data_IF_393485651504
#
_entry.id   IF_393485651504
#
_cell.length_a   1.000
_cell.length_b   1.000
_cell.length_c   1.000
_cell.angle_alpha   90.00
_cell.angle_beta   90.00
_cell.angle_gamma   90.00
#
_symmetry.space_group_name_H-M   'P 1'
#
loop_
_entity.id
_entity.type
_entity.pdbx_description
1 polymer ?
#
# COMPACT_ATOMS: atom_id res chain seq x y z
N UNK A 1 -21.91 60.20 -7.17
CA UNK A 1 -21.15 60.22 -8.34
C UNK A 1 -20.51 59.51 -9.32
N UNK A 2 -20.51 59.45 -10.65
CA UNK A 2 -20.02 58.10 -12.08
C UNK A 2 -18.67 57.63 -11.47
N UNK A 3 -17.77 57.97 -10.84
CA UNK A 3 -16.71 57.39 -10.09
C UNK A 3 -16.83 56.22 -8.97
N UNK A 4 -17.34 56.62 -8.31
CA UNK A 4 -17.69 55.49 -7.05
C UNK A 4 -18.53 55.22 -7.49
N UNK A 5 -19.81 54.95 -8.12
CA UNK A 5 -20.52 53.99 -8.71
C UNK A 5 -20.11 53.01 -9.35
N UNK A 6 -18.74 53.58 -10.17
CA UNK A 6 -18.52 52.62 -11.35
C UNK A 6 -17.26 51.40 -10.30
N UNK A 7 -16.47 51.98 -9.43
CA UNK A 7 -15.28 51.63 -8.41
C UNK A 7 -16.57 50.69 -7.43
N UNK A 8 -17.74 50.69 -6.85
CA UNK A 8 -18.45 49.83 -6.43
C UNK A 8 -19.04 48.85 -7.12
N UNK A 9 -19.87 49.09 -8.30
CA UNK A 9 -19.73 47.92 -9.16
C UNK A 9 -18.66 46.90 -9.92
N UNK A 10 -17.68 47.35 -9.95
CA UNK A 10 -15.91 46.36 -9.89
C UNK A 10 -15.91 45.82 -8.84
N UNK A 11 -15.76 46.35 -8.18
CA UNK A 11 -15.48 45.31 -6.27
C UNK A 11 -16.59 44.37 -6.19
N UNK A 12 -18.29 44.84 -6.26
CA UNK A 12 -19.28 43.95 -6.39
C UNK A 12 -18.94 42.62 -7.28
N UNK A 13 -18.77 43.01 -8.57
CA UNK A 13 -18.25 42.11 -9.58
C UNK A 13 -16.81 41.56 -9.26
N UNK A 14 -16.13 41.97 -9.15
CA UNK A 14 -14.97 41.00 -8.21
C UNK A 14 -14.70 40.12 -7.03
N UNK A 15 -15.66 40.76 -5.91
CA UNK A 15 -16.05 40.02 -4.78
C UNK A 15 -17.13 38.87 -5.57
N UNK A 16 -17.98 38.97 -6.15
CA UNK A 16 -18.71 37.50 -6.96
C UNK A 16 -18.20 36.47 -7.05
N UNK A 17 -17.14 36.97 -8.46
CA UNK A 17 -16.40 36.55 -9.01
C UNK A 17 -15.27 35.28 -7.91
N UNK A 18 -14.84 35.91 -6.83
CA UNK A 18 -14.06 35.82 -5.84
C UNK A 18 -14.49 34.44 -5.18
N UNK A 19 -15.91 34.93 -4.71
CA UNK A 19 -16.92 33.89 -4.01
C UNK A 19 -17.07 32.69 -4.87
N UNK A 20 -17.58 32.57 -5.91
CA UNK A 20 -17.23 31.47 -7.34
C UNK A 20 -16.39 30.81 -6.85
N UNK A 21 -14.97 31.44 -7.13
CA UNK A 21 -13.66 30.92 -6.99
C UNK A 21 -13.67 30.05 -5.84
N UNK A 22 -13.90 30.91 -4.81
CA UNK A 22 -13.53 29.99 -2.93
C UNK A 22 -14.69 28.53 -3.39
N UNK A 23 -16.17 28.45 -3.62
CA UNK A 23 -16.41 27.90 -3.59
C UNK A 23 -15.87 26.28 -4.29
N UNK A 24 -15.63 27.16 -5.87
CA UNK A 24 -14.95 25.93 -6.61
C UNK A 24 -13.87 25.36 -5.91
N UNK A 25 -13.09 26.11 -5.30
CA UNK A 25 -11.80 25.47 -4.66
C UNK A 25 -12.21 24.69 -3.35
N UNK A 26 -13.30 25.19 -3.00
CA UNK A 26 -13.63 24.14 -1.66
C UNK A 26 -14.02 23.05 -2.27
N UNK A 27 -15.12 22.82 -3.09
CA UNK A 27 -15.65 21.76 -3.98
C UNK A 27 -14.58 20.84 -4.41
N UNK A 28 -13.32 21.22 -4.65
CA UNK A 28 -12.14 20.50 -5.13
C UNK A 28 -10.98 20.23 -3.84
N UNK A 29 -11.11 20.32 -2.94
CA UNK A 29 -10.70 20.06 -1.17
C UNK A 29 -11.22 18.94 -1.30
N UNK A 30 -12.95 19.10 -1.09
CA UNK A 30 -13.37 18.33 -0.48
C UNK A 30 -13.60 16.62 -0.91
N UNK A 31 -13.32 16.89 -2.54
CA UNK A 31 -13.25 15.99 -3.23
C UNK A 31 -11.74 15.42 -3.29
N UNK A 32 -10.41 16.06 -3.18
CA UNK A 32 -9.31 15.65 -2.75
C UNK A 32 -9.07 14.38 -1.43
N UNK A 33 -10.35 15.31 -0.25
CA UNK A 33 -9.79 14.33 0.91
C UNK A 33 -10.67 13.77 1.12
N UNK A 34 -11.58 12.86 0.12
CA UNK A 34 -12.30 11.82 -0.25
C UNK A 34 -11.54 10.75 -0.83
N UNK A 35 -10.41 11.70 -1.77
CA UNK A 35 -9.68 10.67 -2.73
C UNK A 35 -8.35 10.00 -1.64
N UNK A 36 -8.06 11.37 -0.54
CA UNK A 36 -7.34 10.48 0.19
C UNK A 36 -7.23 8.90 1.24
N UNK A 37 -9.21 9.86 1.60
CA UNK A 37 -9.32 8.49 2.30
C UNK A 37 -9.20 6.98 2.17
N UNK A 38 -10.32 7.45 0.45
CA UNK A 38 -9.52 5.94 -0.44
C UNK A 38 -8.71 5.22 -0.54
N UNK A 39 -7.41 6.45 -0.99
CA UNK A 39 -5.99 5.82 -0.97
C UNK A 39 -5.92 5.08 0.62
N UNK A 40 -5.62 5.92 1.31
CA UNK A 40 -5.88 5.28 2.76
C UNK A 40 -5.96 4.26 3.39
N UNK A 41 -7.43 3.86 2.84
CA UNK A 41 -8.00 2.70 3.31
C UNK A 41 -7.10 1.92 2.15
N UNK A 42 -7.10 1.97 0.85
CA UNK A 42 -6.11 0.87 0.54
C UNK A 42 -4.66 0.83 0.29
N UNK A 43 -4.00 1.63 1.28
CA UNK A 43 -2.75 1.38 1.43
C UNK A 43 -3.07 0.53 2.91
N UNK A 44 -3.51 0.58 3.77
CA UNK A 44 -3.82 -0.56 5.22
C UNK A 44 -4.31 -1.57 4.64
N UNK A 45 -4.90 -2.09 3.59
CA UNK A 45 -5.95 -3.09 2.99
C UNK A 45 -4.27 -3.76 2.26
N UNK A 46 -3.57 -3.23 2.22
CA UNK A 46 -2.55 -3.54 1.19
C UNK A 46 -1.33 -3.48 2.57
N UNK A 47 -1.20 -2.90 3.28
CA UNK A 47 -0.52 -3.49 4.42
C UNK A 47 -0.86 -4.73 5.15
N UNK A 48 -1.75 -4.92 5.49
CA UNK A 48 -2.74 -6.42 5.64
C UNK A 48 -2.06 -7.46 4.76
N UNK A 49 -2.41 -7.23 3.73
CA UNK A 49 -2.16 -8.23 2.99
C UNK A 49 -1.00 -9.16 3.05
N UNK A 50 0.37 -7.82 2.88
CA UNK A 50 1.67 -7.59 2.89
C UNK A 50 2.07 -8.98 4.14
N UNK A 51 1.42 -7.92 5.68
CA UNK A 51 1.71 -8.58 6.43
C UNK A 51 1.16 -10.48 6.38
N UNK A 52 -0.51 -10.56 5.50
CA UNK A 52 -0.16 -12.38 5.43
C UNK A 52 0.50 -12.82 4.85
N UNK A 53 0.80 -12.30 4.05
CA UNK A 53 1.65 -12.88 2.66
C UNK A 53 3.20 -13.15 3.64
N UNK A 54 3.33 -12.32 4.35
CA UNK A 54 5.10 -12.27 4.98
C UNK A 54 4.71 -13.78 6.22
N UNK A 55 3.64 -13.40 6.43
CA UNK A 55 3.05 -14.74 7.45
C UNK A 55 3.32 -16.13 6.71
N UNK A 56 2.60 -16.76 5.56
CA UNK A 56 2.55 -17.27 4.62
C UNK A 56 4.14 -17.49 4.28
N UNK A 57 4.65 -16.87 3.68
CA UNK A 57 6.57 -17.01 3.42
C UNK A 57 6.91 -17.61 4.34
N UNK A 58 6.95 -17.48 5.64
CA UNK A 58 7.72 -17.25 6.90
C UNK A 58 7.85 -19.11 7.02
N UNK A 59 5.95 -19.52 6.93
CA UNK A 59 5.32 -20.75 7.01
C UNK A 59 6.60 -21.82 5.79
N UNK A 60 6.29 -20.83 5.18
CA UNK A 60 6.89 -21.94 3.63
C UNK A 60 8.34 -22.22 3.64
N UNK A 61 9.16 -21.00 4.31
CA UNK A 61 10.69 -21.23 4.34
C UNK A 61 10.71 -22.31 5.75
N UNK A 62 10.08 -22.88 6.15
CA UNK A 62 10.23 -23.34 7.85
C UNK A 62 9.93 -24.67 7.22
N UNK A 63 8.45 -25.40 6.31
CA UNK A 63 8.51 -25.82 5.49
C UNK A 63 9.33 -26.70 4.94
N UNK A 64 9.97 -25.72 4.11
CA UNK A 64 11.20 -25.90 3.16
C UNK A 64 12.45 -26.76 3.84
N UNK A 65 12.96 -25.72 4.79
CA UNK A 65 14.29 -26.13 5.58
C UNK A 65 13.98 -27.69 6.47
N UNK A 66 12.63 -27.63 7.29
CA UNK A 66 12.43 -28.96 7.63
C UNK A 66 12.59 -30.57 6.16
N UNK A 67 12.15 -29.71 5.33
CA UNK A 67 12.64 -31.33 3.96
C UNK A 67 13.76 -30.64 3.78
N UNK A 68 14.38 -30.11 3.26
CA UNK A 68 15.76 -30.39 3.42
C UNK A 68 16.88 -30.95 4.44
N UNK A 69 16.31 -31.03 5.61
CA UNK A 69 16.79 -31.77 6.74
C UNK A 69 16.45 -33.21 6.97
N UNK A 70 15.09 -33.33 6.33
CA UNK A 70 15.02 -34.76 6.71
C UNK A 70 15.53 -35.71 5.31
N UNK A 71 15.79 -34.51 3.99
CA UNK A 71 16.01 -35.06 2.70
C UNK A 71 17.84 -35.30 3.19
N UNK A 72 18.83 -34.26 3.87
CA UNK A 72 20.22 -35.02 4.21
C UNK A 72 19.92 -35.98 5.57
N UNK A 73 19.19 -36.15 6.10
CA UNK A 73 18.98 -37.17 7.19
C UNK A 73 18.69 -38.36 6.18
N UNK A 74 17.72 -38.46 5.50
CA UNK A 74 17.51 -39.46 4.80
C UNK A 74 19.01 -39.98 4.13
N UNK A 75 19.62 -38.82 2.87
CA UNK A 75 20.58 -39.01 2.21
C UNK A 75 21.86 -40.04 3.21
N UNK A 76 21.90 -38.94 4.28
CA UNK A 76 22.90 -39.83 5.52
C UNK A 76 22.75 -40.84 5.75
N UNK A 77 21.61 -41.54 5.85
CA UNK A 77 21.84 -42.79 6.59
C UNK A 77 22.03 -44.14 5.52
N UNK A 78 21.09 -43.51 4.31
CA UNK A 78 21.20 -44.55 3.04
C UNK A 78 22.78 -44.37 2.82
N UNK A 79 23.56 -43.94 3.08
CA UNK A 79 25.19 -43.53 2.87
C UNK A 79 25.89 -44.40 3.34
N UNK A 80 25.59 -44.54 4.99
CA UNK A 80 25.94 -45.26 5.58
C UNK A 80 25.66 -46.54 5.76
N UNK A 81 23.95 -46.95 5.35
CA UNK A 81 23.93 -48.21 5.09
C UNK A 81 24.19 -49.15 3.69
N UNK A 82 24.97 -48.38 2.80
CA UNK A 82 25.28 -48.65 1.40
C UNK A 82 26.91 -48.33 1.60
N UNK A 83 27.47 -47.45 2.45
CA UNK A 83 29.04 -47.44 2.50
C UNK A 83 29.46 -48.86 3.17
N UNK A 84 28.64 -49.48 4.43
CA UNK A 84 29.31 -50.74 5.23
C UNK A 84 29.25 -52.05 3.86
N UNK A 85 28.19 -51.94 2.59
CA UNK A 85 28.93 -53.15 1.80
C UNK A 85 29.30 -52.45 0.73
N UNK A 86 29.91 -51.66 0.65
CA UNK A 86 31.11 -51.12 -0.62
C UNK A 86 32.47 -51.34 0.27
N UNK A 87 32.61 -51.41 1.53
CA UNK A 87 33.94 -51.27 2.31
C UNK A 87 34.46 -53.03 2.45
N UNK A 88 33.74 -53.65 1.72
CA UNK A 88 33.53 -55.57 1.94
C UNK A 88 33.81 -55.55 0.22
#
# INVERSE_FOLDING_TARGET
MIKEKFIIDQLTTTNANLVDQIGRMQTHIEGLWEEVGFKNEKINDLHFEKAELNEKFKELYKKLYEMEVRKSSAEKSMTEFFGDRTDN
#
